data_IF_321236988679
#
_entry.id   IF_321236988679
#
_cell.length_a   1.000
_cell.length_b   1.000
_cell.length_c   1.000
_cell.angle_alpha   90.00
_cell.angle_beta   90.00
_cell.angle_gamma   90.00
#
_symmetry.space_group_name_H-M   'P 1'
#
loop_
_entity.id
_entity.type
_entity.pdbx_description
1 polymer ?
#
# COMPACT_ATOMS: atom_id res chain seq x y z
N UNK A 1 8.85 3.67 4.65
CA UNK A 1 9.50 2.33 3.65
C UNK A 1 8.08 1.80 2.46
N UNK A 2 8.78 1.75 1.63
CA UNK A 2 7.85 1.31 0.74
C UNK A 2 8.52 -0.31 -0.09
N UNK A 3 7.88 -1.14 -0.25
CA UNK A 3 8.36 -2.38 -0.54
C UNK A 3 7.79 -2.76 -2.13
N UNK A 4 8.20 -3.47 -2.91
CA UNK A 4 7.55 -3.96 -4.24
C UNK A 4 7.61 -5.62 -4.06
N UNK A 5 6.43 -6.31 -4.85
CA UNK A 5 6.86 -7.97 -4.74
C UNK A 5 6.26 -8.08 -6.37
N UNK A 6 6.89 -8.31 -7.22
CA UNK A 6 6.05 -8.82 -8.66
C UNK A 6 6.84 -7.98 -9.76
N UNK A 7 6.80 -7.93 -10.78
CA UNK A 7 6.97 -6.67 -12.00
C UNK A 7 6.44 -5.84 -12.31
N UNK A 8 6.75 -4.22 -12.24
CA UNK A 8 6.19 -3.78 -12.87
C UNK A 8 5.29 -3.54 -14.17
N UNK A 9 4.05 -2.77 -14.27
CA UNK A 9 3.27 -2.56 -15.13
C UNK A 9 3.94 -1.57 -16.63
N UNK A 10 5.11 -0.94 -16.13
CA UNK A 10 5.96 0.52 -17.18
C UNK A 10 7.12 0.20 -17.61
N UNK A 11 7.79 0.50 -18.16
CA UNK A 11 9.09 0.41 -18.32
C UNK A 11 9.36 1.51 -18.13
N UNK A 12 11.06 2.01 -18.46
CA UNK A 12 11.35 3.68 -18.10
C UNK A 12 10.85 4.90 -19.64
N UNK A 13 10.56 3.81 -20.72
CA UNK A 13 10.27 4.43 -21.63
C UNK A 13 9.25 5.13 -21.76
N UNK A 14 8.36 4.78 -21.10
CA UNK A 14 6.39 4.46 -21.06
C UNK A 14 5.58 3.45 -21.61
N UNK A 15 6.52 2.51 -22.00
CA UNK A 15 6.12 1.36 -22.91
C UNK A 15 5.38 0.38 -21.93
N UNK A 16 4.11 0.02 -21.82
CA UNK A 16 3.47 -1.15 -20.81
C UNK A 16 4.49 -2.43 -21.51
N UNK A 17 4.62 -2.81 -19.97
CA UNK A 17 5.38 -4.52 -20.16
C UNK A 17 3.97 -5.69 -20.44
N UNK A 18 4.13 -6.90 -20.47
CA UNK A 18 3.20 -7.98 -20.52
C UNK A 18 2.50 -8.36 -18.95
N UNK A 19 3.06 -7.13 -18.12
CA UNK A 19 2.44 -7.67 -16.61
C UNK A 19 0.71 -6.92 -16.50
N UNK A 20 0.75 -6.23 -17.72
CA UNK A 20 -0.88 -5.30 -17.69
C UNK A 20 -2.24 -6.09 -18.40
N UNK A 21 -3.19 -5.97 -18.18
CA UNK A 21 -4.16 -6.59 -19.26
C UNK A 21 -4.32 -5.32 -20.50
N UNK A 22 -4.85 -6.31 -21.59
CA UNK A 22 -5.04 -5.33 -22.84
C UNK A 22 -6.23 -4.98 -22.80
N UNK A 23 -6.23 -3.58 -23.36
CA UNK A 23 -7.58 -2.76 -23.66
C UNK A 23 -7.82 -2.94 -24.84
N UNK A 24 -9.35 -2.66 -25.45
CA UNK A 24 -9.53 -2.07 -26.77
C UNK A 24 -9.55 -1.50 -27.29
N UNK A 25 -8.82 -1.04 -28.14
CA UNK A 25 -8.28 0.74 -29.32
C UNK A 25 -9.83 1.55 -29.96
N UNK A 26 -10.76 0.16 -30.03
CA UNK A 26 -11.87 0.81 -30.77
C UNK A 26 -13.00 0.50 -30.05
N UNK A 27 -14.64 1.09 -30.40
CA UNK A 27 -16.04 0.65 -30.32
C UNK A 27 -16.15 -0.70 -31.31
N UNK A 28 -17.05 -1.55 -31.31
CA UNK A 28 -17.56 -2.88 -32.12
C UNK A 28 -17.81 -3.73 -31.52
N UNK A 29 -18.11 -4.59 -32.22
CA UNK A 29 -18.33 -6.11 -32.32
C UNK A 29 -17.02 -7.03 -32.58
N UNK A 30 -17.30 -7.62 -31.53
CA UNK A 30 -15.85 -9.20 -32.12
C UNK A 30 -16.58 -9.98 -33.21
N UNK A 31 -15.90 -9.96 -34.14
CA UNK A 31 -16.52 -11.15 -35.52
C UNK A 31 -15.76 -12.10 -35.39
N UNK A 32 -14.04 -12.38 -34.73
CA UNK A 32 -13.66 -13.53 -34.64
C UNK A 32 -12.35 -13.56 -33.51
N UNK A 33 -12.37 -14.92 -32.93
CA UNK A 33 -11.25 -14.81 -32.21
C UNK A 33 -10.28 -15.95 -32.64
N UNK A 34 -8.81 -15.91 -33.55
CA UNK A 34 -8.13 -16.55 -33.53
C UNK A 34 -7.00 -16.79 -32.34
N UNK A 35 -6.66 -18.09 -32.01
CA UNK A 35 -5.34 -18.36 -31.27
C UNK A 35 -4.24 -18.89 -32.60
N UNK A 36 -3.09 -18.25 -32.27
CA UNK A 36 -1.91 -18.12 -32.74
C UNK A 36 -1.14 -19.55 -32.44
N UNK A 37 -0.31 -20.26 -33.65
CA UNK A 37 0.12 -21.36 -33.34
C UNK A 37 1.39 -21.09 -32.17
N UNK A 38 1.95 -19.74 -31.98
CA UNK A 38 3.01 -19.45 -30.88
C UNK A 38 2.52 -19.01 -29.31
N UNK A 39 1.07 -19.47 -29.53
CA UNK A 39 0.60 -18.86 -28.01
C UNK A 39 0.19 -17.29 -28.50
N UNK A 40 -1.13 -16.81 -27.91
CA UNK A 40 -1.83 -16.06 -27.94
C UNK A 40 -2.92 -15.74 -28.93
N UNK A 41 -3.47 -14.19 -28.92
CA UNK A 41 -4.60 -14.64 -29.65
C UNK A 41 -4.95 -13.48 -30.89
N UNK A 42 -5.59 -13.36 -31.99
CA UNK A 42 -5.76 -12.37 -32.96
C UNK A 42 -7.39 -11.95 -32.39
N UNK A 43 -7.71 -10.77 -32.46
CA UNK A 43 -9.14 -10.51 -31.80
C UNK A 43 -9.30 -9.48 -33.78
N UNK A 44 -10.24 -9.78 -34.13
CA UNK A 44 -11.21 -9.12 -35.26
C UNK A 44 -12.43 -8.25 -34.76
N UNK A 45 -12.20 -6.88 -35.00
CA UNK A 45 -13.15 -6.18 -33.97
C UNK A 45 -14.06 -5.12 -35.30
N UNK A 46 -14.68 -5.47 -35.25
CA UNK A 46 -15.86 -4.63 -36.76
C UNK A 46 -16.26 -3.02 -36.31
N UNK A 47 -15.91 -2.33 -36.40
CA UNK A 47 -16.64 -1.40 -36.09
C UNK A 47 -17.70 -0.61 -36.30
N UNK A 48 -18.63 0.53 -36.06
CA UNK A 48 -19.66 0.99 -36.33
C UNK A 48 -19.56 1.24 -37.91
N UNK A 49 -18.03 1.69 -38.30
CA UNK A 49 -17.74 2.74 -39.46
C UNK A 49 -17.82 1.66 -40.42
N UNK A 50 -17.87 0.28 -40.00
CA UNK A 50 -17.62 -0.85 -41.01
C UNK A 50 -16.21 -1.43 -41.44
N UNK A 51 -15.27 -0.73 -40.31
CA UNK A 51 -13.65 -1.10 -40.33
C UNK A 51 -13.52 -2.24 -40.13
N UNK A 52 -12.67 -3.25 -40.28
CA UNK A 52 -12.04 -4.39 -39.40
C UNK A 52 -11.10 -3.96 -38.82
N UNK A 53 -10.71 -3.97 -37.68
CA UNK A 53 -9.56 -3.79 -36.81
C UNK A 53 -9.04 -4.87 -35.95
N UNK A 54 -7.46 -5.14 -36.28
CA UNK A 54 -6.94 -6.06 -35.79
C UNK A 54 -6.33 -6.25 -34.41
N UNK A 55 -6.25 -7.00 -33.47
CA UNK A 55 -6.27 -6.62 -31.99
C UNK A 55 -5.15 -8.01 -31.92
N UNK A 56 -3.83 -7.79 -31.67
CA UNK A 56 -2.73 -8.98 -31.30
C UNK A 56 -2.63 -9.11 -29.77
N UNK A 57 -3.20 -10.05 -29.14
CA UNK A 57 -2.67 -10.43 -27.94
C UNK A 57 -1.83 -11.48 -27.92
N UNK A 58 -0.37 -10.96 -26.95
CA UNK A 58 0.20 -11.51 -26.88
C UNK A 58 0.19 -13.19 -25.84
N UNK A 59 1.16 -13.94 -26.09
CA UNK A 59 1.06 -15.66 -25.10
C UNK A 59 1.38 -14.93 -23.31
N UNK A 60 0.94 -15.84 -22.68
CA UNK A 60 0.24 -15.88 -21.26
C UNK A 60 -0.53 -15.18 -20.84
N UNK A 61 -1.51 -14.32 -21.44
CA UNK A 61 -2.55 -14.01 -21.35
C UNK A 61 -4.21 -14.48 -21.48
N UNK A 62 -4.68 -14.20 -20.39
CA UNK A 62 -6.21 -15.04 -20.77
C UNK A 62 -7.34 -14.40 -21.11
N UNK A 63 -7.94 -14.36 -21.99
CA UNK A 63 -9.01 -13.78 -23.22
C UNK A 63 -10.14 -13.75 -21.92
N UNK A 64 -10.61 -12.25 -21.58
CA UNK A 64 -12.07 -12.47 -20.87
C UNK A 64 -12.87 -11.90 -21.46
N UNK A 65 -13.04 -11.79 -23.05
CA UNK A 65 -13.81 -11.47 -24.21
C UNK A 65 -14.20 -12.94 -25.09
N UNK A 66 -15.93 -12.37 -25.45
CA UNK A 66 -16.07 -13.73 -26.49
C UNK A 66 -16.45 -13.47 -27.83
N UNK A 67 -16.37 -14.45 -28.68
CA UNK A 67 -16.93 -13.94 -30.36
C UNK A 67 -18.55 -13.85 -30.37
N UNK A 68 -18.40 -12.63 -30.72
CA UNK A 68 -20.03 -11.98 -30.62
C UNK A 68 -20.36 -11.02 -30.00
N UNK A 69 -19.07 -10.45 -28.70
CA UNK A 69 -19.68 -9.49 -27.88
C UNK A 69 -19.66 -8.22 -28.40
N UNK A 70 -19.95 -7.08 -27.74
CA UNK A 70 -19.97 -5.96 -28.20
C UNK A 70 -18.91 -5.26 -27.12
N UNK A 71 -18.06 -4.44 -27.57
CA UNK A 71 -17.13 -3.65 -27.09
C UNK A 71 -16.79 -2.38 -26.84
N UNK A 72 -16.54 -1.62 -25.78
CA UNK A 72 -16.13 -0.47 -25.69
C UNK A 72 -14.62 -0.10 -25.83
N UNK A 73 -14.37 1.34 -26.28
CA UNK A 73 -13.68 2.12 -26.23
C UNK A 73 -12.77 1.81 -24.94
N UNK A 74 -11.47 1.51 -25.09
CA UNK A 74 -10.91 1.34 -23.58
C UNK A 74 -11.72 0.03 -22.61
N UNK A 75 -12.14 -0.76 -23.23
CA UNK A 75 -12.74 -2.03 -22.57
C UNK A 75 -11.37 -3.06 -22.59
N UNK A 76 -11.37 -4.01 -21.34
CA UNK A 76 -10.12 -4.57 -21.25
C UNK A 76 -10.75 -5.96 -22.11
N UNK A 77 -10.15 -6.63 -22.47
CA UNK A 77 -9.81 -7.50 -23.69
C UNK A 77 -9.37 -8.99 -22.74
N UNK A 78 -8.32 -8.83 -21.88
CA UNK A 78 -7.75 -10.07 -21.15
C UNK A 78 -8.00 -9.47 -19.86
N UNK A 79 -7.91 -10.55 -19.08
CA UNK A 79 -7.57 -10.99 -17.53
C UNK A 79 -6.58 -9.75 -17.63
N UNK A 80 -6.61 -8.77 -16.05
CA UNK A 80 -5.18 -8.77 -15.30
C UNK A 80 -4.07 -9.76 -15.06
N UNK A 81 -2.81 -9.65 -15.19
CA UNK A 81 -1.85 -11.04 -15.11
C UNK A 81 -1.34 -10.79 -13.57
N UNK A 82 -1.44 -9.50 -13.35
CA UNK A 82 -0.53 -9.36 -12.04
C UNK A 82 -0.69 -9.00 -10.76
N UNK A 83 -0.24 -10.20 -10.10
CA UNK A 83 -0.80 -10.85 -8.48
C UNK A 83 0.24 -10.22 -7.74
N UNK A 84 1.16 -8.99 -8.26
CA UNK A 84 2.33 -8.16 -7.15
C UNK A 84 1.05 -6.99 -6.68
N UNK A 85 2.37 -6.45 -6.87
CA UNK A 85 2.08 -4.98 -5.59
C UNK A 85 2.88 -4.08 -5.14
N UNK A 86 2.43 -2.92 -4.70
CA UNK A 86 3.33 -2.21 -4.06
C UNK A 86 3.18 -1.62 -2.82
N UNK A 87 3.51 -1.49 -2.09
CA UNK A 87 2.45 -0.99 -0.48
C UNK A 87 3.82 -0.25 0.27
N UNK A 88 3.56 0.91 0.43
CA UNK A 88 3.91 1.78 1.60
C UNK A 88 3.82 1.83 3.23
N UNK A 89 4.73 2.17 4.02
CA UNK A 89 4.03 2.17 5.34
C UNK A 89 5.08 3.36 5.86
N UNK A 90 4.89 4.18 6.99
CA UNK A 90 5.17 4.80 7.80
C UNK A 90 5.39 4.56 8.93
N UNK A 91 6.82 5.03 9.68
CA UNK A 91 7.45 5.10 10.84
C UNK A 91 8.29 6.56 11.39
N UNK A 92 7.82 6.60 12.55
CA UNK A 92 8.50 7.49 13.23
C UNK A 92 9.97 7.10 13.94
N UNK A 93 11.08 8.24 13.63
CA UNK A 93 11.81 7.90 14.54
C UNK A 93 12.34 9.40 15.64
N UNK A 94 12.77 8.74 16.74
CA UNK A 94 13.04 10.34 17.54
C UNK A 94 14.89 10.24 17.60
N UNK A 95 15.28 10.76 17.23
CA UNK A 95 16.92 11.39 17.35
C UNK A 95 16.60 12.02 18.92
N UNK A 96 17.33 11.01 19.85
CA UNK A 96 17.29 11.35 21.49
C UNK A 96 18.83 11.69 21.54
N UNK A 97 19.16 12.57 22.33
CA UNK A 97 19.63 13.13 23.09
C UNK A 97 20.72 11.96 24.45
N UNK A 98 21.56 12.06 24.72
CA UNK A 98 21.82 10.85 26.26
C UNK A 98 21.61 11.60 27.61
N UNK A 99 22.14 13.00 27.28
CA UNK A 99 22.41 14.30 28.03
C UNK A 99 20.49 14.39 28.56
N UNK A 100 19.66 14.45 27.85
CA UNK A 100 18.58 14.64 28.29
C UNK A 100 17.94 13.37 29.17
N UNK A 101 18.06 12.25 28.87
CA UNK A 101 17.37 11.11 29.46
C UNK A 101 18.30 11.14 30.97
N UNK A 102 19.55 11.44 31.14
CA UNK A 102 20.48 11.77 32.43
C UNK A 102 20.00 12.58 32.83
N UNK A 103 19.45 13.75 32.27
CA UNK A 103 18.95 14.68 33.32
C UNK A 103 17.70 14.04 34.11
N UNK A 104 16.43 13.79 32.95
CA UNK A 104 15.49 13.16 33.20
C UNK A 104 15.67 12.29 34.52
N UNK A 105 16.15 11.16 34.42
CA UNK A 105 16.72 10.09 35.45
C UNK A 105 17.00 11.21 36.69
N UNK A 106 17.98 12.03 36.92
CA UNK A 106 18.50 12.83 37.82
C UNK A 106 17.06 13.56 38.02
N UNK A 107 16.76 14.19 37.73
CA UNK A 107 15.38 14.76 38.02
C UNK A 107 14.25 13.96 39.27
N UNK A 108 13.98 12.55 38.26
CA UNK A 108 13.11 11.50 39.15
C UNK A 108 13.53 10.90 40.28
N UNK A 109 14.96 11.21 40.47
CA UNK A 109 15.26 10.96 41.87
C UNK A 109 15.22 11.76 42.80
N UNK A 110 15.12 13.07 42.20
CA UNK A 110 15.48 14.65 43.00
C UNK A 110 13.70 14.51 43.76
N UNK A 111 12.75 14.28 42.95
CA UNK A 111 11.58 13.64 43.08
C UNK A 111 11.36 12.61 44.25
N UNK A 112 11.42 11.79 43.74
CA UNK A 112 11.03 10.75 45.21
C UNK A 112 11.69 11.05 46.51
N UNK A 113 12.76 11.23 46.45
CA UNK A 113 13.81 11.58 47.68
C UNK A 113 12.70 12.85 48.49
N UNK A 114 12.40 14.03 47.42
CA UNK A 114 11.20 14.86 48.33
C UNK A 114 10.36 14.23 48.61
N UNK A 115 9.51 13.24 48.07
CA UNK A 115 8.46 12.62 48.42
C UNK A 115 8.48 11.90 49.44
N UNK A 116 9.39 11.54 49.99
CA UNK A 116 9.65 10.55 50.61
C UNK A 116 10.29 11.29 51.58
N UNK A 117 10.87 12.13 52.16
CA UNK A 117 11.08 13.48 53.18
C UNK A 117 9.85 14.43 53.37
N UNK A 118 8.87 14.35 52.89
CA UNK A 118 7.64 15.26 53.06
C UNK A 118 6.53 14.17 53.36
N UNK A 119 6.34 13.18 53.38
CA UNK A 119 5.95 11.96 54.33
C UNK A 119 6.36 11.65 55.04
N UNK A 120 7.89 11.30 55.26
CA UNK A 120 8.74 11.28 57.34
C UNK A 120 8.30 12.26 57.45
N UNK A 121 8.37 14.20 57.12
CA UNK A 121 8.37 15.15 57.92
C UNK A 121 6.66 15.45 58.61
N UNK A 122 5.63 14.83 57.49
CA UNK A 122 4.44 14.55 58.27
C UNK A 122 4.05 13.59 59.05
N UNK A 123 4.74 12.25 59.25
CA UNK A 123 4.29 11.52 60.37
C UNK A 123 5.19 11.73 61.32
N UNK A 124 6.59 12.75 61.38
CA UNK A 124 7.32 13.40 62.16
C UNK A 124 5.83 14.37 62.86
N UNK A 125 5.56 14.86 62.42
CA UNK A 125 4.57 16.08 62.81
C UNK A 125 3.42 15.70 63.72
N UNK A 126 2.37 14.63 63.03
CA UNK A 126 1.63 13.67 63.75
C UNK A 126 1.91 13.34 64.52
N UNK A 127 2.74 12.43 64.94
CA UNK A 127 3.21 12.32 66.36
C UNK A 127 3.57 13.26 67.75
N UNK A 128 4.22 14.65 67.20
CA UNK A 128 3.80 16.00 68.32
C UNK A 128 2.70 15.96 68.49
N UNK A 129 1.81 16.29 67.38
CA UNK A 129 0.52 17.01 67.87
C UNK A 129 -0.20 15.64 68.46
N UNK A 130 -0.12 14.17 68.67
CA UNK A 130 -0.38 13.43 69.07
C UNK A 130 0.29 13.17 70.70
N UNK A 131 1.46 13.97 71.18
CA UNK A 131 1.47 13.74 72.43
C UNK A 131 1.30 15.33 73.01
N UNK A 132 0.89 16.42 71.94
CA UNK A 132 0.28 17.95 72.80
C UNK A 132 -1.45 17.93 72.84
N UNK A 133 -2.00 17.08 72.12
CA UNK A 133 -3.02 17.08 72.61
C UNK A 133 -4.18 18.12 71.78
N UNK A 134 -3.54 19.34 70.94
CA UNK A 134 -3.64 20.36 70.21
C UNK A 134 -3.79 20.29 68.97
N UNK A 135 -4.71 19.99 68.77
CA UNK A 135 -5.17 19.73 66.58
C UNK A 135 -4.75 21.17 66.14
#
# INVERSE_FOLDING_TARGET
>A
AGGNRGRGQIYPNGDKTNNNPIISSTNGKITQIAKLEKGGYEINIETSDGKNILEIIPNGLDILVSQGDEIAYNQLLTKDPNIGGFGQNETEIVLQSPARIKGMITFFLIIAISQIFFVLKKKQWEKVQASEMNF
#
